data_IF_718709268984
#
_entry.id   IF_718709268984
#
_cell.length_a   1.000
_cell.length_b   1.000
_cell.length_c   1.000
_cell.angle_alpha   90.00
_cell.angle_beta   90.00
_cell.angle_gamma   90.00
#
_symmetry.space_group_name_H-M   'P 1'
#
loop_
_entity.id
_entity.type
_entity.pdbx_description
1 polymer ?
#
# COMPACT_ATOMS: atom_id res chain seq x y z
N UNK A 1 16.99 -9.56 -6.18
CA UNK A 1 15.70 -9.91 -6.51
C UNK A 1 15.02 -8.86 -7.41
N UNK A 2 14.84 -9.50 -8.72
CA UNK A 2 13.94 -9.11 -9.58
C UNK A 2 12.35 -9.20 -9.20
N UNK A 3 11.34 -7.96 -9.59
CA UNK A 3 10.31 -7.83 -9.18
C UNK A 3 9.05 -7.99 -10.40
N UNK A 4 10.16 -8.96 -11.48
CA UNK A 4 8.50 -8.91 -12.28
C UNK A 4 8.16 -7.70 -13.60
N UNK A 5 7.17 -7.77 -13.81
CA UNK A 5 6.46 -6.79 -15.21
C UNK A 5 6.96 -5.27 -14.23
N UNK A 6 7.21 -5.07 -12.87
CA UNK A 6 7.51 -3.90 -11.80
C UNK A 6 8.72 -3.25 -12.68
N UNK A 7 9.47 -4.19 -12.04
CA UNK A 7 10.61 -3.80 -12.38
C UNK A 7 11.27 -3.14 -13.50
N UNK A 8 10.92 -2.32 -14.29
CA UNK A 8 10.67 -1.30 -15.39
C UNK A 8 10.10 -0.36 -15.17
N UNK A 9 9.68 -0.04 -13.91
CA UNK A 9 8.79 0.76 -13.26
C UNK A 9 9.91 1.51 -11.84
N UNK A 10 10.39 0.30 -11.49
CA UNK A 10 11.44 0.27 -10.13
C UNK A 10 12.49 1.30 -10.00
N UNK A 11 12.39 2.42 -9.27
CA UNK A 11 13.97 3.37 -9.32
C UNK A 11 14.49 2.76 -7.93
N UNK A 12 15.56 2.10 -7.48
CA UNK A 12 15.91 1.99 -6.23
C UNK A 12 17.01 2.87 -6.06
N UNK A 13 16.99 3.85 -4.81
CA UNK A 13 17.38 4.53 -4.47
C UNK A 13 18.41 4.08 -3.36
N UNK A 14 19.30 3.40 -3.90
CA UNK A 14 21.01 2.88 -3.44
C UNK A 14 21.46 2.44 -4.35
N UNK A 15 22.55 2.39 -4.05
CA UNK A 15 23.83 1.72 -4.99
C UNK A 15 23.66 0.72 -5.25
N UNK A 16 23.75 -0.04 -6.17
CA UNK A 16 23.80 -1.48 -6.73
C UNK A 16 24.30 -2.30 -6.27
N UNK A 17 25.76 -1.87 -5.46
CA UNK A 17 26.88 -2.60 -4.75
C UNK A 17 26.63 -2.37 -3.48
N UNK A 18 25.44 -2.06 -2.73
CA UNK A 18 24.90 -2.18 -1.59
C UNK A 18 23.73 -2.93 -1.19
N UNK A 19 23.88 -3.63 0.06
CA UNK A 19 22.37 -4.52 0.48
C UNK A 19 21.72 -3.30 0.85
N UNK A 20 20.57 -3.16 0.87
CA UNK A 20 19.83 -2.15 1.41
C UNK A 20 19.00 -2.69 2.80
N UNK A 21 18.59 -1.75 3.44
CA UNK A 21 18.00 -2.16 4.81
C UNK A 21 16.86 -3.08 4.74
N UNK A 22 16.14 -3.70 6.46
CA UNK A 22 15.28 -4.18 6.17
C UNK A 22 13.96 -3.98 5.45
N UNK A 23 13.80 -2.26 6.02
CA UNK A 23 12.45 -2.18 5.26
C UNK A 23 12.55 -2.55 3.59
N UNK A 24 13.32 -1.64 3.21
CA UNK A 24 13.54 -1.48 1.03
C UNK A 24 13.60 -3.04 1.39
N UNK A 25 14.31 -3.63 1.83
CA UNK A 25 14.30 -5.48 1.24
C UNK A 25 12.86 -6.06 1.16
N UNK A 26 12.32 -5.68 2.48
CA UNK A 26 10.42 -6.37 2.52
C UNK A 26 10.13 -5.24 1.42
N UNK A 27 10.30 -3.85 1.06
CA UNK A 27 9.44 -3.51 0.21
C UNK A 27 9.72 -4.47 -1.08
N UNK A 28 11.25 -4.65 -1.93
CA UNK A 28 11.32 -5.07 -2.66
C UNK A 28 10.64 -6.73 -2.53
N UNK A 29 10.78 -7.27 -1.56
CA UNK A 29 9.98 -8.32 -1.58
C UNK A 29 8.48 -8.76 -1.58
N UNK A 30 7.83 -7.52 -1.23
CA UNK A 30 6.39 -7.28 -1.10
C UNK A 30 6.39 -6.99 -2.46
N UNK A 31 6.78 -6.41 -3.74
CA UNK A 31 7.56 -6.33 -5.08
C UNK A 31 6.91 -7.63 -5.90
N UNK A 32 8.22 -8.49 -5.13
CA UNK A 32 8.08 -9.69 -6.31
C UNK A 32 6.71 -10.53 -5.53
N UNK A 33 6.27 -10.38 -4.73
CA UNK A 33 4.96 -11.21 -4.38
C UNK A 33 4.21 -11.03 -5.20
N UNK A 34 3.81 -10.06 -5.78
CA UNK A 34 2.27 -9.63 -6.40
C UNK A 34 2.54 -10.67 -8.19
N UNK A 35 0.84 -10.83 -8.10
CA UNK A 35 1.14 -12.06 -9.01
C UNK A 35 1.30 -11.49 -10.56
N UNK A 36 1.91 -12.27 -11.51
CA UNK A 36 2.24 -11.64 -13.11
C UNK A 36 0.88 -10.75 -13.43
N UNK A 37 -0.19 -11.38 -13.85
CA UNK A 37 -1.18 -10.83 -14.15
C UNK A 37 -1.70 -9.60 -13.57
N UNK A 38 -1.43 -9.30 -12.13
CA UNK A 38 -1.72 -8.06 -11.77
C UNK A 38 0.07 -7.07 -11.51
N UNK A 39 0.89 -7.78 -11.46
CA UNK A 39 2.13 -6.81 -12.11
C UNK A 39 2.19 -6.06 -13.25
N UNK A 40 1.26 -7.01 -14.22
CA UNK A 40 1.64 -6.40 -16.06
C UNK A 40 0.21 -4.71 -15.80
N UNK A 41 -0.99 -5.49 -15.11
CA UNK A 41 -1.47 -3.99 -14.91
C UNK A 41 -0.95 -3.03 -14.61
N UNK A 42 -0.70 -3.32 -13.14
CA UNK A 42 0.08 -1.83 -12.31
C UNK A 42 1.17 -1.37 -12.88
N UNK A 43 2.00 -2.28 -13.75
CA UNK A 43 3.01 -1.93 -14.48
C UNK A 43 2.59 -0.89 -15.85
N UNK A 44 1.18 -1.24 -16.47
CA UNK A 44 0.66 -0.13 -17.11
C UNK A 44 -0.21 1.16 -16.68
N UNK A 45 -0.47 1.18 -15.13
CA UNK A 45 -1.26 1.74 -14.76
C UNK A 45 -0.20 2.99 -13.84
N UNK A 46 0.79 2.47 -13.40
CA UNK A 46 1.84 3.27 -12.37
C UNK A 46 2.98 4.30 -13.41
N UNK A 47 2.69 4.94 -14.53
CA UNK A 47 3.05 5.71 -15.56
C UNK A 47 4.51 6.44 -14.77
N UNK A 48 3.97 7.14 -13.37
CA UNK A 48 4.80 7.58 -12.72
C UNK A 48 6.14 6.54 -12.22
N UNK A 49 5.92 5.61 -11.93
CA UNK A 49 6.97 4.78 -11.39
C UNK A 49 6.99 4.53 -10.30
N UNK A 50 7.98 3.65 -9.58
CA UNK A 50 7.67 3.06 -7.96
C UNK A 50 9.42 3.45 -7.50
N UNK A 51 9.31 4.48 -6.59
CA UNK A 51 10.51 4.64 -6.04
C UNK A 51 10.41 4.16 -4.46
N UNK A 52 11.64 3.23 -4.51
CA UNK A 52 12.32 2.64 -2.96
C UNK A 52 13.84 3.99 -2.64
N UNK A 53 13.41 4.10 -1.59
CA UNK A 53 14.66 4.86 -0.88
C UNK A 53 14.40 5.35 0.80
N UNK A 54 15.62 5.70 1.38
CA UNK A 54 15.68 6.19 2.25
C UNK A 54 15.04 7.31 3.11
N UNK A 55 14.70 7.49 4.13
CA UNK A 55 14.35 8.71 4.77
C UNK A 55 12.59 8.57 4.78
N UNK A 56 12.07 9.66 4.82
CA UNK A 56 10.75 9.35 4.25
C UNK A 56 9.90 10.29 3.13
N UNK A 57 9.09 10.02 2.80
CA UNK A 57 8.41 10.75 1.32
C UNK A 57 9.30 11.60 0.46
N UNK A 58 9.30 12.98 1.00
CA UNK A 58 10.07 14.12 0.72
C UNK A 58 11.20 13.87 0.49
N UNK A 59 12.20 13.66 0.81
CA UNK A 59 13.66 12.53 0.89
C UNK A 59 13.55 11.64 -0.64
N UNK A 60 12.52 11.16 -1.09
CA UNK A 60 12.59 10.11 -2.50
C UNK A 60 12.52 11.06 -3.50
N UNK A 61 13.52 10.65 -4.48
CA UNK A 61 13.48 11.37 -5.56
C UNK A 61 11.83 11.43 -6.86
N UNK A 62 11.88 12.76 -6.90
CA UNK A 62 10.16 13.48 -7.45
C UNK A 62 9.66 13.54 -6.39
N UNK A 63 9.90 13.35 -5.16
CA UNK A 63 8.93 13.76 -4.18
C UNK A 63 9.28 15.05 -3.38
N UNK A 64 10.34 15.73 -3.64
CA UNK A 64 10.93 16.41 -2.53
C UNK A 64 10.02 18.22 -2.67
N UNK A 65 9.27 18.21 -3.56
CA UNK A 65 7.58 19.21 -3.53
C UNK A 65 6.81 19.26 -2.22
N UNK A 66 6.96 17.79 -1.46
CA UNK A 66 6.10 17.64 -0.47
C UNK A 66 6.78 18.35 1.19
N UNK A 67 8.42 18.24 0.98
CA UNK A 67 9.03 18.76 1.91
C UNK A 67 8.14 19.82 2.56
N UNK A 68 8.30 20.19 4.44
CA UNK A 68 7.38 21.19 5.50
C UNK A 68 6.05 21.13 5.04
N UNK A 69 5.43 20.11 4.12
CA UNK A 69 4.04 20.21 3.54
C UNK A 69 3.18 19.72 4.57
N UNK A 70 2.26 19.79 5.56
CA UNK A 70 0.65 19.24 6.19
C UNK A 70 0.31 18.12 5.02
N UNK A 71 0.12 17.20 5.48
CA UNK A 71 -0.93 16.05 4.83
C UNK A 71 -2.21 16.41 4.94
N UNK A 72 -3.30 16.69 4.15
CA UNK A 72 -4.56 16.95 4.00
C UNK A 72 -5.59 16.89 5.19
N UNK A 73 -5.34 15.27 5.54
CA UNK A 73 -6.46 14.71 6.34
C UNK A 73 -5.80 14.38 7.66
N UNK A 74 -4.52 14.93 8.44
CA UNK A 74 -4.06 13.58 9.79
C UNK A 74 -3.16 14.86 11.08
N UNK A 75 -3.52 16.07 10.02
CA UNK A 75 -2.34 17.61 11.12
C UNK A 75 -1.00 16.80 10.80
N UNK A 76 -0.73 15.63 10.34
CA UNK A 76 0.55 15.00 9.94
C UNK A 76 1.74 15.47 9.04
N UNK A 77 2.92 15.59 9.48
CA UNK A 77 3.90 15.99 7.87
C UNK A 77 3.79 15.19 6.90
N UNK A 78 4.52 15.14 6.19
CA UNK A 78 4.75 14.32 4.99
C UNK A 78 6.49 13.98 5.24
N UNK A 79 6.87 15.21 5.90
CA UNK A 79 8.09 14.44 6.48
C UNK A 79 8.52 13.44 7.36
N UNK A 80 7.13 12.74 7.78
CA UNK A 80 7.39 12.12 8.65
C UNK A 80 6.61 10.70 7.70
N UNK A 81 6.12 10.74 6.35
CA UNK A 81 5.17 9.65 6.03
C UNK A 81 6.11 8.86 5.43
N UNK A 82 5.87 7.18 5.62
CA UNK A 82 6.85 6.09 5.49
C UNK A 82 6.74 5.77 3.39
N UNK A 83 5.17 6.62 3.07
CA UNK A 83 4.64 5.87 1.94
C UNK A 83 3.44 6.81 1.39
N UNK A 84 3.34 6.83 -0.09
CA UNK A 84 2.64 7.92 -1.04
C UNK A 84 2.13 6.71 -2.11
N UNK A 85 0.90 6.77 -2.51
CA UNK A 85 0.59 6.77 -3.54
C UNK A 85 0.17 8.36 -4.47
N UNK A 86 0.52 8.91 -5.28
CA UNK A 86 -0.01 9.97 -5.71
C UNK A 86 -0.52 9.31 -7.20
N UNK A 87 -1.80 9.70 -6.86
CA UNK A 87 -3.29 9.30 -8.18
C UNK A 87 -2.87 9.85 -8.94
N UNK A 88 -2.44 11.28 -9.06
CA UNK A 88 -2.15 12.26 -10.59
C UNK A 88 -1.32 11.80 -11.22
N UNK A 89 0.37 11.98 -10.27
CA UNK A 89 1.30 11.01 -11.24
C UNK A 89 0.86 9.71 -11.43
N UNK A 90 0.41 8.98 -10.91
CA UNK A 90 0.54 7.48 -10.86
C UNK A 90 1.48 6.96 -10.65
N UNK A 91 1.92 7.12 -9.21
CA UNK A 91 3.75 6.97 -9.03
C UNK A 91 3.61 6.98 -7.38
N UNK A 92 4.27 5.71 -7.34
CA UNK A 92 4.53 5.29 -5.53
C UNK A 92 5.59 5.63 -5.13
N UNK A 93 6.17 5.79 -3.61
CA UNK A 93 7.33 6.11 -2.87
C UNK A 93 7.17 5.53 -1.91
N UNK A 94 8.31 4.98 -1.34
CA UNK A 94 8.30 4.25 -0.42
C UNK A 94 9.68 4.50 0.17
N UNK A 95 9.65 4.92 1.19
CA UNK A 95 10.47 4.89 2.34
C UNK A 95 10.74 4.39 3.62
N UNK A 96 12.02 4.63 4.52
CA UNK A 96 12.26 4.04 5.81
C UNK A 96 12.15 4.44 7.05
N UNK A 97 11.44 5.67 7.30
CA UNK A 97 10.33 5.69 8.48
C UNK A 97 9.49 5.26 9.11
N UNK A 98 9.54 4.53 10.41
CA UNK A 98 8.39 4.18 10.75
C UNK A 98 7.24 4.10 10.54
N UNK A 99 6.67 3.02 10.20
CA UNK A 99 5.23 2.94 9.95
C UNK A 99 4.51 1.76 10.71
N UNK A 100 2.97 2.13 11.06
CA UNK A 100 1.69 1.16 11.68
C UNK A 100 1.70 0.40 10.87
N UNK A 101 1.37 0.31 9.39
CA UNK A 101 1.00 -0.59 8.31
C UNK A 101 2.10 -1.64 8.36
N UNK A 102 0.87 -2.91 8.28
CA UNK A 102 2.47 -4.32 7.78
C UNK A 102 2.94 -4.60 6.66
N UNK A 103 2.91 -3.53 6.16
CA UNK A 103 4.15 -3.43 4.87
C UNK A 103 3.27 -1.81 3.75
N UNK A 104 4.28 -1.03 4.11
CA UNK A 104 4.28 0.25 3.57
C UNK A 104 4.10 0.22 2.04
N UNK A 105 4.93 -0.81 1.49
CA UNK A 105 4.87 -1.02 0.11
C UNK A 105 3.53 -1.82 -0.55
N UNK A 106 3.05 -2.34 0.31
CA UNK A 106 1.65 -3.53 0.25
C UNK A 106 0.40 -2.30 0.33
N UNK A 107 0.63 -1.66 1.36
CA UNK A 107 -0.59 -0.58 1.29
C UNK A 107 -0.59 0.30 0.39
N UNK A 108 0.51 1.04 -0.23
CA UNK A 108 0.29 1.78 -1.08
C UNK A 108 0.16 1.11 -2.52
N UNK A 109 0.52 -0.14 -2.56
CA UNK A 109 0.08 -0.82 -3.86
C UNK A 109 -1.53 -1.11 -3.61
N UNK A 110 -2.50 -1.25 -2.68
CA UNK A 110 -3.34 -0.74 -2.39
C UNK A 110 -4.19 0.22 -3.31
N UNK A 111 -3.62 1.13 -2.36
CA UNK A 111 -4.39 2.24 -3.12
C UNK A 111 -4.13 2.41 -4.37
N UNK A 112 -2.91 1.86 -4.98
CA UNK A 112 -2.92 1.78 -6.81
C UNK A 112 -4.00 1.07 -7.21
N UNK A 113 -4.08 0.07 -6.45
CA UNK A 113 -5.00 -0.95 -7.02
C UNK A 113 -6.97 -0.41 -7.15
N UNK A 114 -6.65 0.31 -5.92
CA UNK A 114 -7.67 1.00 -5.78
C UNK A 114 -8.57 2.08 -6.67
N UNK A 115 -7.48 2.74 -6.78
CA UNK A 115 -7.29 3.81 -7.92
C UNK A 115 -7.65 3.10 -9.43
N UNK A 116 -6.91 2.14 -9.51
CA UNK A 116 -6.77 1.89 -11.15
C UNK A 116 -7.72 0.97 -11.89
N UNK A 117 -8.69 0.33 -10.41
CA UNK A 117 -9.98 -0.03 -10.56
C UNK A 117 -11.31 0.77 -10.65
N UNK A 118 -10.78 1.93 -10.42
CA UNK A 118 -12.30 2.94 -10.21
C UNK A 118 -12.86 2.92 -8.89
N UNK A 119 -11.55 2.78 -7.64
CA UNK A 119 -12.35 3.02 -6.34
C UNK A 119 -13.27 1.83 -5.75
N UNK A 120 -13.18 0.62 -6.25
CA UNK A 120 -13.88 -0.41 -5.64
C UNK A 120 -14.02 -0.15 -3.92
N UNK A 121 -12.98 0.29 -3.10
CA UNK A 121 -13.15 1.10 -1.38
C UNK A 121 -14.36 1.54 -1.30
N UNK A 122 -15.30 2.64 -2.56
CA UNK A 122 -15.91 3.60 -2.31
C UNK A 122 -17.32 2.39 -2.71
N UNK A 123 -17.47 1.28 -3.44
CA UNK A 123 -18.35 0.77 -3.28
C UNK A 123 -19.13 -0.35 -2.31
N UNK A 124 -20.33 -0.54 -2.39
CA UNK A 124 -21.08 -1.46 -1.65
C UNK A 124 -20.67 -2.24 -0.63
N UNK A 125 -19.80 -3.05 -1.43
CA UNK A 125 -19.20 -3.90 -0.47
C UNK A 125 -18.08 -3.97 0.45
N UNK A 126 -17.39 -2.74 0.44
CA UNK A 126 -16.29 -1.72 1.18
C UNK A 126 -16.98 -1.30 1.66
N UNK A 127 -17.98 -0.69 1.92
CA UNK A 127 -18.91 0.35 2.38
C UNK A 127 -20.05 -0.18 3.47
N UNK A 128 -20.33 -1.86 2.83
CA UNK A 128 -21.01 -2.19 4.08
C UNK A 128 -20.20 -3.05 5.11
N UNK A 129 -19.34 -3.63 4.45
CA UNK A 129 -17.98 -4.11 5.50
C UNK A 129 -17.22 -2.95 6.66
N UNK A 130 -16.84 -2.38 5.86
CA UNK A 130 -16.75 -1.01 7.15
C UNK A 130 -17.92 -0.65 8.26
N UNK A 131 -19.07 -0.72 7.83
CA UNK A 131 -19.90 -0.46 8.26
C UNK A 131 -20.60 -1.34 9.15
N UNK A 132 -20.42 -2.35 9.14
CA UNK A 132 -20.48 -3.66 9.84
C UNK A 132 -19.28 -3.99 11.09
N UNK A 133 -18.13 -3.12 11.42
CA UNK A 133 -17.02 -3.55 11.67
C UNK A 133 -16.81 -2.14 12.42
N UNK A 134 -17.21 -1.28 12.20
CA UNK A 134 -16.87 0.22 12.39
C UNK A 134 -16.54 0.63 13.64
N UNK A 135 -17.16 0.21 14.68
CA UNK A 135 -16.81 0.44 15.79
C UNK A 135 -15.47 -0.11 16.55
N UNK A 136 -15.91 -1.08 15.87
CA UNK A 136 -14.10 -1.88 15.98
C UNK A 136 -13.16 -1.65 15.45
N UNK A 137 -12.85 -0.81 14.20
CA UNK A 137 -12.24 -0.25 13.62
C UNK A 137 -11.31 1.01 14.39
N UNK A 138 -9.78 0.58 14.17
CA UNK A 138 -9.40 1.83 14.29
C UNK A 138 -8.97 2.64 13.86
N UNK A 139 -8.61 4.37 13.88
CA UNK A 139 -8.83 5.44 13.09
C UNK A 139 -6.92 5.21 12.18
N UNK A 140 -6.83 5.26 10.89
CA UNK A 140 -8.05 6.05 9.56
C UNK A 140 -9.11 5.21 9.38
N UNK A 141 -8.67 3.49 9.66
CA UNK A 141 -9.62 2.86 8.28
C UNK A 141 -11.19 2.54 9.15
N UNK A 142 -11.62 3.17 10.39
CA UNK A 142 -12.88 3.25 10.66
C UNK A 142 -13.58 4.63 9.51
N UNK A 143 -12.47 5.57 9.36
CA UNK A 143 -13.05 6.88 8.62
C UNK A 143 -12.97 6.85 7.17
N UNK A 144 -12.39 5.87 6.71
CA UNK A 144 -11.84 5.87 5.27
C UNK A 144 -11.72 4.71 4.56
N UNK A 145 -13.07 4.25 3.99
CA UNK A 145 -12.75 2.76 3.17
C UNK A 145 -11.31 2.20 2.32
N UNK A 146 -10.98 3.63 1.50
CA UNK A 146 -10.02 3.26 0.91
C UNK A 146 -8.55 3.19 2.13
N UNK A 147 -8.02 3.39 3.09
CA UNK A 147 -7.50 2.98 3.98
C UNK A 147 -7.62 1.79 4.67
N UNK A 148 -8.53 1.09 4.66
CA UNK A 148 -9.61 0.19 5.20
C UNK A 148 -8.86 -1.01 4.11
N UNK A 149 -9.15 -0.70 2.99
CA UNK A 149 -8.89 -1.63 1.34
C UNK A 149 -7.55 -1.45 1.64
N UNK A 150 -6.76 -0.52 1.50
CA UNK A 150 -5.05 -0.66 1.20
C UNK A 150 -4.59 -1.71 2.37
N UNK A 151 -4.84 -1.38 3.65
CA UNK A 151 -4.11 -2.37 5.16
C UNK A 151 -4.96 -3.41 4.83
N UNK A 152 -5.74 -3.51 3.94
CA UNK A 152 -6.50 -5.27 4.17
C UNK A 152 -5.43 -5.67 2.63
N UNK A 153 -5.41 -5.05 1.85
CA UNK A 153 -4.72 -5.62 0.71
C UNK A 153 -3.29 -6.02 1.12
N UNK A 154 -2.80 -5.14 1.84
CA UNK A 154 -1.40 -5.34 2.03
C UNK A 154 -1.24 -6.89 3.00
N UNK A 155 -2.02 -6.78 4.53
CA UNK A 155 -2.35 -7.97 5.17
C UNK A 155 -2.48 -9.56 4.13
N UNK A 156 -3.21 -9.35 2.93
CA UNK A 156 -3.55 -10.05 1.76
C UNK A 156 -2.31 -10.66 0.68
N UNK A 157 -1.50 -9.72 0.39
CA UNK A 157 -0.65 -10.08 -0.62
C UNK A 157 0.32 -10.74 0.19
N UNK A 158 0.81 -10.47 1.28
CA UNK A 158 2.27 -10.55 2.02
C UNK A 158 1.80 -11.96 3.70
N UNK A 159 0.34 -12.18 2.99
CA UNK A 159 -0.18 -13.76 3.76
C UNK A 159 0.05 -13.39 5.43
N UNK A 160 -0.95 -12.50 5.49
CA UNK A 160 -1.06 -11.67 7.48
C UNK A 160 -2.10 -12.01 7.90
N UNK A 161 -2.66 -13.45 8.02
CA UNK A 161 -3.66 -13.49 8.35
C UNK A 161 -4.44 -12.94 9.60
N UNK A 162 -3.24 -13.36 10.76
CA UNK A 162 -3.74 -12.49 11.87
C UNK A 162 -3.63 -11.21 12.06
N UNK A 163 -2.63 -10.61 11.56
CA UNK A 163 -2.98 -9.04 10.93
C UNK A 163 -4.51 -8.40 10.45
N UNK A 164 -4.44 -9.63 9.63
CA UNK A 164 -6.06 -8.92 8.87
C UNK A 164 -6.65 -9.45 9.84
N UNK A 165 -7.07 -10.28 10.49
CA UNK A 165 -8.39 -10.32 11.35
C UNK A 165 -8.01 -9.44 12.12
N UNK A 166 -7.19 -8.62 13.28
CA UNK A 166 -6.92 -7.41 14.04
C UNK A 166 -7.30 -6.03 12.98
N UNK A 167 -7.25 -6.43 12.26
CA UNK A 167 -7.68 -5.20 11.17
C UNK A 167 -8.81 -4.68 11.35
N UNK A 168 -9.26 -5.71 11.20
CA UNK A 168 -11.20 -5.99 11.51
C UNK A 168 -11.41 -5.79 12.71
N UNK A 169 -10.70 -5.92 14.43
CA UNK A 169 -11.00 -6.10 15.25
C UNK A 169 -11.04 -6.89 15.93
N UNK A 170 -11.08 -8.03 15.80
CA UNK A 170 -10.95 -10.00 15.82
C UNK A 170 -12.21 -10.43 15.12
N UNK A 171 -13.02 -9.45 14.07
CA UNK A 171 -13.98 -10.32 13.52
C UNK A 171 -13.35 -11.27 12.17
N UNK A 172 -13.15 -11.95 12.71
CA UNK A 172 -12.69 -13.24 11.68
C UNK A 172 -13.42 -13.33 10.41
N UNK A 173 -14.84 -12.87 10.42
CA UNK A 173 -15.75 -13.28 9.43
C UNK A 173 -15.99 -12.29 8.52
N UNK A 174 -15.55 -10.27 8.92
CA UNK A 174 -15.45 -9.51 8.22
C UNK A 174 -13.81 -10.23 7.48
N UNK A 175 -12.89 -10.50 8.41
CA UNK A 175 -11.63 -10.40 7.55
C UNK A 175 -11.69 -11.24 6.31
N UNK A 176 -12.47 -12.43 6.46
CA UNK A 176 -13.01 -13.51 5.34
C UNK A 176 -13.04 -13.04 4.08
N UNK A 177 -14.29 -12.29 4.77
CA UNK A 177 -14.84 -11.40 2.90
C UNK A 177 -13.95 -10.70 2.33
N UNK A 178 -13.01 -9.93 3.46
CA UNK A 178 -12.26 -8.97 2.48
C UNK A 178 -10.96 -9.69 2.05
N UNK A 179 -10.47 -11.05 3.00
CA UNK A 179 -10.01 -11.61 1.76
C UNK A 179 -10.07 -12.23 0.89
N UNK A 180 -11.23 -13.06 1.10
CA UNK A 180 -12.15 -13.45 -0.33
C UNK A 180 -12.14 -12.15 -1.53
N UNK A 181 -12.96 -11.74 -1.26
CA UNK A 181 -12.71 -10.58 -2.24
C UNK A 181 -11.29 -9.96 -2.70
N UNK A 182 -10.56 -9.97 -2.21
CA UNK A 182 -9.12 -9.39 -2.72
C UNK A 182 -8.40 -10.71 -2.95
N UNK A 183 -8.47 -11.41 -2.91
CA UNK A 183 -7.74 -12.95 -3.18
C UNK A 183 -8.50 -13.40 -4.66
N UNK A 184 -9.78 -12.87 -4.82
CA UNK A 184 -10.61 -13.69 -5.57
C UNK A 184 -10.53 -12.39 -7.33
N UNK A 185 -10.16 -11.05 -6.52
CA UNK A 185 -10.15 -10.24 -7.33
C UNK A 185 -8.62 -9.87 -8.17
N UNK A 186 -7.89 -9.66 -7.20
CA UNK A 186 -6.33 -9.76 -7.37
C UNK A 186 -5.15 -10.85 -7.36
N UNK A 187 -5.68 -12.10 -7.24
CA UNK A 187 -4.85 -13.51 -7.08
C UNK A 187 -4.19 -13.30 -6.01
N UNK A 188 -4.36 -12.77 -5.14
CA UNK A 188 -3.40 -12.27 -3.71
C UNK A 188 -3.66 -13.23 -2.85
N UNK A 189 -2.95 -13.71 -2.07
CA UNK A 189 -3.30 -14.37 -0.77
C UNK A 189 -2.58 -16.15 -1.18
#
# INVERSE_FOLDING_TARGET
MHVGPLEERLTRGWSPDTFPDAELLLAVMTLAAVPHALAVRLAAHLTGGICLGYGSVPDLPGFESLRSLSLPVQDASWDLTPGVYDPNARRIGIGTVPSTSVSVCGHELGHSCDHMDGYPSRGEFWQHLQDSCRDRLMRPYREDAGELFAEAFACTLIRKVTRLIRLFGGDEASAERAYHWLSGRYGIG
#
